data_IF_134065122364
#
_entry.id   IF_134065122364
#
_cell.length_a   1.000
_cell.length_b   1.000
_cell.length_c   1.000
_cell.angle_alpha   90.00
_cell.angle_beta   90.00
_cell.angle_gamma   90.00
#
_symmetry.space_group_name_H-M   'P 1'
#
loop_
_entity.id
_entity.type
_entity.pdbx_description
1 polymer ?
#
# COMPACT_ATOMS: atom_id res chain seq x y z
N UNK A 1 -21.09 9.60 9.14
CA UNK A 1 -20.19 9.12 9.61
C UNK A 1 -18.94 10.35 9.18
N UNK A 2 -18.60 10.94 8.51
CA UNK A 2 -17.70 12.35 8.14
C UNK A 2 -18.12 13.07 10.08
N UNK A 3 -19.13 13.77 9.79
CA UNK A 3 -19.61 14.29 11.48
C UNK A 3 -19.13 13.07 12.66
N UNK A 4 -19.44 12.00 12.57
CA UNK A 4 -19.26 11.23 13.59
C UNK A 4 -17.50 10.86 13.58
N UNK A 5 -16.38 10.90 13.04
CA UNK A 5 -15.20 11.11 13.04
C UNK A 5 -14.79 12.72 13.17
N UNK A 6 -15.25 13.72 12.71
CA UNK A 6 -15.04 14.88 13.41
C UNK A 6 -15.82 15.29 14.82
N UNK A 7 -16.63 14.76 14.92
CA UNK A 7 -17.20 14.64 16.42
C UNK A 7 -16.20 13.71 17.55
N UNK A 8 -15.42 12.87 17.19
CA UNK A 8 -14.32 12.06 17.61
C UNK A 8 -12.72 13.27 17.96
N UNK A 9 -12.84 14.21 17.19
CA UNK A 9 -11.34 14.87 17.05
C UNK A 9 -10.28 14.56 15.69
N UNK A 10 -10.88 13.79 15.23
CA UNK A 10 -10.08 13.00 14.17
C UNK A 10 -10.04 13.91 13.19
N UNK A 11 -9.11 13.89 12.21
CA UNK A 11 -8.71 14.27 10.43
C UNK A 11 -9.99 13.55 10.04
N UNK A 12 -10.92 13.90 9.23
CA UNK A 12 -12.23 13.01 8.52
C UNK A 12 -11.86 14.23 6.88
N UNK A 13 -11.95 13.12 6.16
CA UNK A 13 -12.39 13.70 4.67
C UNK A 13 -13.34 12.62 4.42
N UNK A 14 -14.20 13.61 2.76
CA UNK A 14 -15.21 12.88 2.36
C UNK A 14 -14.15 12.74 0.74
N UNK A 15 -14.55 11.25 0.28
CA UNK A 15 -14.04 11.37 -0.80
C UNK A 15 -15.73 11.17 -2.45
N UNK A 16 -16.24 12.06 -2.85
CA UNK A 16 -16.87 11.09 -4.00
C UNK A 16 -16.08 10.70 -5.14
N UNK A 17 -16.27 8.86 -5.11
CA UNK A 17 -15.67 8.09 -5.84
C UNK A 17 -16.09 7.61 -7.06
N UNK A 18 -16.20 8.59 -8.25
CA UNK A 18 -16.56 7.75 -9.37
C UNK A 18 -14.95 7.84 -10.11
N UNK A 19 -15.16 6.10 -9.94
CA UNK A 19 -14.50 5.00 -10.87
C UNK A 19 -12.62 5.18 -10.51
N UNK A 20 -12.23 5.94 -9.26
CA UNK A 20 -10.58 5.87 -9.53
C UNK A 20 -10.36 5.18 -8.14
N UNK A 21 -11.01 4.23 -7.75
CA UNK A 21 -10.61 3.62 -6.94
C UNK A 21 -10.11 1.98 -7.26
N UNK A 22 -10.51 1.52 -8.13
CA UNK A 22 -10.84 -0.01 -8.85
C UNK A 22 -11.68 -0.75 -7.96
N UNK A 23 -12.37 -0.44 -7.00
CA UNK A 23 -13.65 -1.38 -6.48
C UNK A 23 -14.72 -1.61 -6.52
N UNK A 24 -14.98 -0.85 -8.00
CA UNK A 24 -16.67 -0.99 -7.82
C UNK A 24 -16.69 0.52 -7.92
N UNK A 25 -17.98 1.10 -8.20
CA UNK A 25 -19.29 2.32 -8.14
C UNK A 25 -19.48 2.30 -6.42
N UNK A 26 -18.58 3.15 -5.78
CA UNK A 26 -19.29 3.55 -4.73
C UNK A 26 -19.55 5.28 -4.58
N UNK A 27 -20.80 5.10 -4.10
CA UNK A 27 -21.53 6.09 -3.74
C UNK A 27 -20.82 7.38 -2.94
N UNK A 28 -19.84 6.90 -1.58
CA UNK A 28 -19.15 7.96 -0.62
C UNK A 28 -18.02 7.07 -0.25
N UNK A 29 -16.91 7.91 0.33
CA UNK A 29 -15.84 7.25 1.36
C UNK A 29 -15.74 7.97 1.99
N UNK A 30 -15.99 7.66 3.11
CA UNK A 30 -15.31 8.71 4.58
C UNK A 30 -13.87 8.02 5.26
N UNK A 31 -13.06 8.77 5.31
CA UNK A 31 -11.74 8.74 5.71
C UNK A 31 -11.75 9.07 6.89
N UNK A 32 -10.63 8.44 7.94
CA UNK A 32 -10.49 9.22 9.46
C UNK A 32 -8.98 8.73 9.63
N UNK A 33 -8.34 9.08 10.09
CA UNK A 33 -6.98 9.01 10.86
C UNK A 33 -7.11 9.18 12.72
N UNK A 34 -7.19 8.43 13.80
CA UNK A 34 -7.32 8.55 14.80
C UNK A 34 -6.56 8.77 15.57
N UNK A 35 -6.21 8.94 16.84
CA UNK A 35 -5.45 9.66 17.81
C UNK A 35 -4.22 8.38 18.02
N UNK A 36 -4.55 7.35 18.00
CA UNK A 36 -4.01 6.05 18.63
C UNK A 36 -3.29 5.79 17.21
N UNK A 37 -3.25 6.11 16.24
CA UNK A 37 -2.71 5.96 14.84
C UNK A 37 -3.54 5.24 13.67
N UNK A 38 -4.85 4.77 14.21
CA UNK A 38 -5.46 4.03 13.33
C UNK A 38 -6.12 4.64 12.32
N UNK A 39 -6.01 4.08 10.83
CA UNK A 39 -7.23 4.71 9.74
C UNK A 39 -7.84 3.47 9.53
N UNK A 40 -8.96 4.62 9.37
CA UNK A 40 -10.66 3.94 9.69
C UNK A 40 -11.35 4.45 8.25
N UNK A 41 -11.64 3.79 7.03
CA UNK A 41 -12.38 4.05 6.37
C UNK A 41 -13.87 3.24 6.21
N UNK A 42 -14.89 3.77 5.80
CA UNK A 42 -16.30 3.96 5.84
C UNK A 42 -16.94 4.38 4.46
N UNK A 43 -17.12 2.91 3.30
CA UNK A 43 -17.77 2.70 1.94
C UNK A 43 -19.13 2.81 2.11
N UNK A 44 -19.89 3.20 1.14
CA UNK A 44 -21.13 3.15 0.89
C UNK A 44 -21.10 2.57 -0.81
N UNK A 45 -21.78 1.60 -1.21
CA UNK A 45 -22.12 1.15 -2.72
C UNK A 45 -22.86 1.13 -2.99
N UNK A 46 -23.38 1.47 -4.08
CA UNK A 46 -24.64 1.35 -5.08
C UNK A 46 -25.33 0.55 -4.74
N UNK A 47 -24.76 -0.76 -4.49
CA UNK A 47 -25.52 -2.09 -4.66
C UNK A 47 -26.15 -2.43 -2.88
N UNK A 48 -25.77 -1.06 -2.32
CA UNK A 48 -26.55 -1.80 -1.13
C UNK A 48 -25.30 -1.66 -0.07
N UNK A 49 -24.37 -2.52 -0.32
CA UNK A 49 -23.10 -3.00 0.21
C UNK A 49 -22.27 -1.80 0.80
N UNK A 50 -22.21 -1.86 2.62
CA UNK A 50 -21.89 -1.30 3.10
C UNK A 50 -19.79 -1.64 3.52
N UNK A 51 -19.30 -0.95 3.82
CA UNK A 51 -17.47 -1.76 4.06
C UNK A 51 -16.92 -1.00 5.44
N UNK A 52 -16.70 -1.62 6.82
CA UNK A 52 -16.01 -0.48 7.63
C UNK A 52 -14.42 -1.20 7.45
N UNK A 53 -13.54 -0.31 6.97
CA UNK A 53 -12.20 -1.43 7.26
C UNK A 53 -11.38 -0.42 8.54
N UNK A 54 -10.85 -0.74 9.36
CA UNK A 54 -10.35 -0.82 10.35
C UNK A 54 -8.68 -0.98 9.91
N UNK A 55 -7.79 0.42 10.12
CA UNK A 55 -6.12 -0.29 9.59
C UNK A 55 -5.52 0.61 11.00
N UNK A 56 -4.62 -0.43 11.21
CA UNK A 56 -3.17 0.39 12.31
C UNK A 56 -2.69 0.83 11.45
N UNK A 57 -2.50 2.01 11.84
CA UNK A 57 -1.38 3.09 11.03
C UNK A 57 0.06 2.56 11.41
N UNK A 58 0.51 1.77 12.56
CA UNK A 58 1.31 0.86 12.68
C UNK A 58 1.70 -0.16 11.32
N UNK A 59 1.60 0.25 10.33
CA UNK A 59 2.07 -0.44 9.15
C UNK A 59 3.34 0.12 8.95
N UNK A 60 4.71 -0.31 9.76
CA UNK A 60 5.64 -0.24 9.62
C UNK A 60 6.60 0.07 8.66
N UNK A 61 6.24 0.70 7.42
CA UNK A 61 6.93 1.51 6.37
C UNK A 61 5.69 2.24 5.96
N UNK A 62 6.28 3.85 5.16
CA UNK A 62 5.50 4.42 3.95
C UNK A 62 5.96 3.53 2.77
N UNK A 63 4.50 2.41 1.85
CA UNK A 63 4.33 1.74 1.27
C UNK A 63 5.13 1.90 0.00
N UNK A 64 5.61 3.15 -0.35
CA UNK A 64 6.41 3.33 -1.36
C UNK A 64 7.81 3.35 -0.55
N UNK A 65 8.17 3.55 0.47
CA UNK A 65 9.75 3.24 1.14
C UNK A 65 9.55 1.59 1.02
N UNK A 66 8.83 1.12 1.68
CA UNK A 66 9.03 -0.41 2.12
C UNK A 66 9.16 -0.61 0.56
N UNK A 67 8.16 -0.27 -0.76
CA UNK A 67 8.67 -0.90 -1.86
C UNK A 67 10.09 -0.93 -2.31
N UNK A 68 10.28 0.69 -2.24
CA UNK A 68 11.97 0.84 -2.53
C UNK A 68 13.06 -0.08 -1.59
N UNK A 69 12.18 -0.34 -0.37
CA UNK A 69 13.65 -1.02 0.30
C UNK A 69 13.94 -2.35 0.18
N UNK A 70 12.39 -3.12 -0.26
CA UNK A 70 12.90 -4.59 -0.92
C UNK A 70 13.10 -4.38 -2.47
N UNK A 71 12.75 -3.85 -3.33
CA UNK A 71 13.00 -3.69 -4.24
C UNK A 71 14.93 -3.34 -4.85
N UNK A 72 15.13 -2.38 -3.92
CA UNK A 72 16.76 -2.40 -4.35
C UNK A 72 17.56 -2.98 -3.67
N UNK A 73 16.93 -4.08 -2.56
CA UNK A 73 17.42 -5.03 -1.90
C UNK A 73 18.30 -6.34 -2.69
N UNK A 74 16.82 -6.83 -3.91
CA UNK A 74 17.10 -7.68 -4.87
C UNK A 74 17.96 -6.92 -5.84
N UNK A 75 18.94 -8.35 -6.39
CA UNK A 75 20.01 -7.81 -7.35
C UNK A 75 19.00 -7.52 -8.52
N UNK A 76 19.20 -7.16 -9.26
CA UNK A 76 18.50 -6.71 -10.84
C UNK A 76 18.60 -7.89 -11.94
N UNK A 77 19.65 -8.65 -11.94
CA UNK A 77 19.87 -10.12 -12.15
C UNK A 77 18.84 -10.92 -11.60
N UNK A 78 18.57 -10.66 -10.74
CA UNK A 78 17.75 -12.15 -10.13
C UNK A 78 15.87 -11.36 -10.62
N UNK A 79 15.82 -10.26 -10.97
CA UNK A 79 14.34 -10.28 -11.20
C UNK A 79 13.95 -10.63 -12.93
N UNK A 80 12.46 -10.99 -13.00
CA UNK A 80 12.49 -11.99 -14.70
C UNK A 80 13.00 -10.74 -15.43
N UNK A 81 13.18 -10.71 -16.74
CA UNK A 81 13.66 -9.90 -18.08
C UNK A 81 12.57 -9.10 -17.93
N UNK A 82 12.52 -7.59 -18.69
CA UNK A 82 11.74 -6.83 -18.88
C UNK A 82 10.71 -7.20 -19.71
N UNK A 83 9.50 -7.65 -19.42
CA UNK A 83 8.66 -8.32 -20.26
C UNK A 83 8.79 -9.63 -20.74
N UNK A 84 9.22 -10.61 -19.59
CA UNK A 84 8.84 -11.83 -19.47
C UNK A 84 7.75 -12.14 -18.39
N UNK A 85 6.79 -12.96 -18.25
CA UNK A 85 5.87 -13.61 -17.23
C UNK A 85 6.49 -14.08 -16.10
N UNK A 86 6.04 -14.22 -14.91
CA UNK A 86 6.62 -15.15 -13.82
C UNK A 86 6.57 -16.57 -14.16
N UNK A 87 6.99 -17.51 -14.27
CA UNK A 87 6.24 -18.96 -14.66
C UNK A 87 6.13 -19.66 -13.46
N UNK A 88 5.09 -19.63 -13.50
CA UNK A 88 4.32 -20.81 -12.15
C UNK A 88 5.50 -21.89 -11.39
N UNK A 89 5.61 -21.49 -9.74
CA UNK A 89 6.40 -21.87 -9.27
C UNK A 89 8.07 -21.72 -9.12
N UNK A 90 8.61 -20.63 -9.91
CA UNK A 90 9.25 -19.85 -9.82
C UNK A 90 9.26 -18.56 -9.21
N UNK A 91 9.90 -18.39 -7.91
CA UNK A 91 10.23 -17.20 -7.31
C UNK A 91 11.21 -16.32 -6.88
N UNK A 92 11.17 -15.18 -7.12
CA UNK A 92 12.58 -14.22 -6.61
C UNK A 92 12.37 -14.41 -4.76
N UNK A 93 13.55 -14.88 -4.37
CA UNK A 93 14.03 -15.03 -3.08
C UNK A 93 13.72 -13.79 -2.36
N UNK A 94 13.06 -13.29 -0.91
CA UNK A 94 12.54 -11.92 -0.32
C UNK A 94 13.51 -11.94 0.13
N UNK A 95 14.77 -10.63 0.14
CA UNK A 95 15.86 -10.08 0.64
C UNK A 95 15.55 -10.01 1.84
N UNK A 96 16.80 -10.18 2.49
CA UNK A 96 16.99 -9.97 4.27
C UNK A 96 17.24 -8.46 4.76
N UNK A 97 16.81 -7.96 5.42
CA UNK A 97 16.76 -6.67 5.90
C UNK A 97 18.36 -6.20 6.20
N UNK A 98 19.29 -6.96 6.18
CA UNK A 98 20.38 -7.13 6.44
C UNK A 98 21.35 -6.53 5.15
N UNK A 99 20.84 -6.99 3.79
CA UNK A 99 21.65 -6.78 2.55
C UNK A 99 21.23 -5.62 1.98
N UNK A 100 22.47 -4.96 1.27
CA UNK A 100 22.39 -3.49 1.42
C UNK A 100 21.47 -3.03 0.07
N UNK A 101 21.42 -1.88 0.25
CA UNK A 101 20.34 -1.35 -0.81
C UNK A 101 21.26 -1.28 -1.78
N UNK A 102 20.87 -1.84 -3.32
CA UNK A 102 21.90 -1.59 -4.51
C UNK A 102 20.67 -0.14 -5.10
N UNK A 103 21.62 1.20 -5.12
CA UNK A 103 21.54 1.90 -5.99
C UNK A 103 22.57 1.94 -7.47
N UNK A 104 20.98 1.80 -8.76
CA UNK A 104 21.32 1.66 -10.41
C UNK A 104 22.53 0.62 -10.63
N UNK A 105 22.60 0.52 -12.35
CA UNK A 105 23.46 -0.40 -12.15
C UNK A 105 24.67 -0.06 -12.02
N UNK A 106 24.80 -0.74 -10.93
CA UNK A 106 26.41 -0.51 -10.19
C UNK A 106 26.50 -0.77 -9.05
N UNK A 107 26.73 -2.21 -8.75
CA UNK A 107 27.75 -3.03 -7.93
C UNK A 107 28.30 -4.54 -8.68
N UNK A 108 28.88 -3.52 -9.74
CA UNK A 108 30.13 -4.37 -9.80
C UNK A 108 31.35 -3.83 -9.08
N UNK A 109 32.03 -5.05 -8.98
CA UNK A 109 33.04 -4.44 -7.49
C UNK A 109 32.80 -4.90 -6.46
N UNK A 110 32.59 -5.77 -5.27
CA UNK A 110 33.34 -6.36 -4.68
C UNK A 110 33.61 -7.83 -4.25
N UNK A 111 34.56 -8.11 -5.05
CA UNK A 111 35.65 -9.21 -5.01
C UNK A 111 36.46 -10.19 -5.93
#
# INVERSE_FOLDING_TARGET
>A
MVEYFESQGWEASLIDVEDQTGLGPHRFEARAVTEDGFRMVYQVQDNGQYNLSVLSGLFWADRSELIRSINHRIPLDEFFPPGEESVPGVYVEFPKWSDPMLWGRGLEAQQ
#
